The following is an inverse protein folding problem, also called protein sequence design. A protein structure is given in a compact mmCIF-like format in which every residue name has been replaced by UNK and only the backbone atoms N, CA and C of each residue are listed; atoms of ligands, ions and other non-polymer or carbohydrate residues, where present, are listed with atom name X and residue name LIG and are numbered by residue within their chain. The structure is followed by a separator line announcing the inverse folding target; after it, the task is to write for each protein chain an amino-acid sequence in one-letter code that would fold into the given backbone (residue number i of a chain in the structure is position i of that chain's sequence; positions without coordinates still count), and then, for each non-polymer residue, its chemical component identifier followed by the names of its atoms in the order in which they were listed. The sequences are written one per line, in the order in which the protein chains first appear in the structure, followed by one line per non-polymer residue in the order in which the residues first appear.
data_IF_719169791566
#
_entry.id   IF_719169791566
#
_cell.length_a   1.000
_cell.length_b   1.000
_cell.length_c   1.000
_cell.angle_alpha   90.00
_cell.angle_beta   90.00
_cell.angle_gamma   90.00
#
_symmetry.space_group_name_H-M   'P 1'
#
loop_
_entity.id
_entity.type
_entity.pdbx_description
1 polymer ?
#
# COMPACT_ATOMS: atom_id res chain seq x y z
N UNK A 1 -2.15 20.26 6.10
CA UNK A 1 -1.73 19.05 5.24
C UNK A 1 -0.23 18.81 5.11
N UNK A 2 -0.02 17.95 6.68
CA UNK A 2 1.55 16.95 6.33
C UNK A 2 2.06 16.28 5.30
N UNK A 3 2.54 16.82 4.85
CA UNK A 3 3.66 15.73 3.40
C UNK A 3 4.33 14.95 4.42
N UNK A 4 4.23 13.49 5.00
CA UNK A 4 4.51 12.23 5.24
C UNK A 4 5.89 12.06 4.40
N UNK A 5 6.70 12.46 4.31
CA UNK A 5 8.27 11.96 3.76
C UNK A 5 8.23 10.89 4.08
N UNK A 6 8.03 10.07 3.94
CA UNK A 6 8.69 8.43 4.17
C UNK A 6 9.77 8.57 3.19
N UNK A 7 10.76 8.44 4.17
CA UNK A 7 12.31 8.07 3.72
C UNK A 7 12.37 6.55 2.81
N UNK A 8 11.90 6.46 1.75
CA UNK A 8 11.68 4.80 1.23
C UNK A 8 12.67 3.89 1.71
N UNK A 9 12.94 3.41 2.70
CA UNK A 9 14.03 2.05 2.57
C UNK A 9 13.04 0.92 2.01
N UNK A 10 14.38 0.68 1.29
CA UNK A 10 14.37 -0.37 0.00
C UNK A 10 13.52 -1.74 0.93
N UNK A 11 13.12 -2.39 0.46
CA UNK A 11 12.10 -3.59 0.86
C UNK A 11 13.42 -4.69 0.95
N UNK A 12 13.63 -5.83 2.28
CA UNK A 12 14.78 -6.07 2.33
C UNK A 12 14.93 -7.19 1.25
N UNK A 13 14.32 -7.61 0.51
CA UNK A 13 14.07 -9.01 -0.64
C UNK A 13 15.61 -8.39 -1.97
N UNK A 14 15.29 -6.50 -1.90
CA UNK A 14 16.31 -6.11 -3.20
C UNK A 14 17.22 -6.09 -2.92
N UNK A 15 18.17 -7.01 -1.91
CA UNK A 15 19.27 -7.28 -1.69
C UNK A 15 19.37 -8.77 -2.92
N UNK A 16 18.10 -9.43 -2.86
CA UNK A 16 18.77 -10.74 -3.68
C UNK A 16 18.17 -10.17 -5.07
N UNK A 17 18.07 -9.35 -5.41
CA UNK A 17 17.53 -8.76 -6.79
C UNK A 17 18.73 -8.99 -7.80
N UNK A 18 18.23 -9.29 -9.37
CA UNK A 18 19.34 -8.81 -10.36
C UNK A 18 19.50 -7.80 -10.66
N UNK A 19 20.38 -6.89 -11.28
CA UNK A 19 20.17 -5.75 -11.99
C UNK A 19 19.12 -5.24 -12.99
N UNK A 20 18.57 -6.34 -13.62
CA UNK A 20 17.21 -6.36 -14.27
C UNK A 20 15.90 -5.97 -13.36
N UNK A 21 16.03 -6.88 -12.49
CA UNK A 21 15.19 -6.61 -11.41
C UNK A 21 14.76 -5.42 -10.68
N UNK A 22 16.26 -4.63 -10.40
CA UNK A 22 16.52 -3.58 -9.50
C UNK A 22 16.19 -2.50 -10.32
N UNK A 23 16.23 -2.51 -10.90
CA UNK A 23 16.10 -1.55 -12.49
C UNK A 23 14.09 -1.60 -12.16
N UNK A 24 13.51 -2.77 -12.65
CA UNK A 24 12.22 -2.47 -12.68
C UNK A 24 11.53 -1.96 -10.88
N UNK A 25 12.30 -2.48 -10.18
CA UNK A 25 11.66 -2.21 -8.53
C UNK A 25 12.61 -0.82 -8.66
N UNK A 26 13.08 -0.27 -8.83
CA UNK A 26 13.21 1.43 -8.88
C UNK A 26 12.37 2.39 -9.78
N UNK A 27 11.87 1.58 -10.74
CA UNK A 27 11.04 2.21 -11.80
C UNK A 27 9.65 2.21 -10.80
N UNK A 28 9.36 0.98 -10.13
CA UNK A 28 8.11 0.79 -9.51
C UNK A 28 8.10 1.90 -7.86
N UNK A 29 8.74 1.71 -7.34
CA UNK A 29 9.65 2.63 -6.23
C UNK A 29 9.00 4.10 -7.03
N UNK A 30 9.49 4.58 -8.09
CA UNK A 30 9.14 6.12 -8.49
C UNK A 30 7.52 6.17 -8.58
N UNK A 31 6.67 5.44 -8.50
CA UNK A 31 5.90 5.32 -8.63
C UNK A 31 4.90 5.89 -7.58
N UNK A 32 4.45 7.38 -7.49
CA UNK A 32 3.48 8.02 -6.12
C UNK A 32 1.83 7.86 -6.40
N UNK A 33 1.15 7.73 -7.88
CA UNK A 33 -0.12 7.23 -8.10
C UNK A 33 -0.34 6.74 -8.91
N UNK A 34 -1.41 5.64 -9.19
CA UNK A 34 -2.02 4.86 -9.66
C UNK A 34 -3.24 4.91 -9.91
N UNK A 35 -3.63 5.36 -11.42
CA UNK A 35 -4.98 5.23 -11.38
C UNK A 35 -5.51 4.60 -11.41
N UNK A 36 -6.86 4.01 -10.32
CA UNK A 36 -7.40 2.83 -10.77
C UNK A 36 -8.98 3.16 -11.45
N UNK A 37 -10.07 2.45 -12.30
CA UNK A 37 -10.43 2.19 -12.51
C UNK A 37 -11.61 1.66 -11.61
N UNK A 38 -12.83 2.95 -11.70
CA UNK A 38 -13.94 2.59 -10.85
C UNK A 38 -13.69 2.95 -9.59
N UNK A 39 -12.03 3.49 -9.03
CA UNK A 39 -11.75 3.51 -7.13
C UNK A 39 -12.73 4.11 -6.30
N UNK A 40 -13.83 4.05 -6.94
CA UNK A 40 -15.49 4.89 -5.92
C UNK A 40 -15.64 2.94 -5.30
N UNK A 41 -15.61 2.53 -6.13
CA UNK A 41 -16.18 0.69 -5.32
C UNK A 41 -15.04 0.48 -4.31
N UNK A 42 -13.70 1.14 -4.04
CA UNK A 42 -13.12 0.97 -2.95
C UNK A 42 -13.46 1.97 -1.59
N UNK A 43 -14.74 2.52 -1.78
CA UNK A 43 -14.36 3.87 -0.70
C UNK A 43 -15.04 3.30 0.61
N UNK A 44 -15.87 2.48 0.07
CA UNK A 44 -16.62 1.53 2.00
C UNK A 44 -15.45 0.70 2.37
N UNK A 45 -14.59 0.08 1.76
CA UNK A 45 -13.78 -0.45 2.33
C UNK A 45 -12.17 -0.39 2.86
N UNK A 46 -12.12 1.14 2.58
CA UNK A 46 -10.79 2.32 3.06
C UNK A 46 -11.71 3.05 4.46
N UNK A 47 -12.77 3.46 4.03
CA UNK A 47 -13.49 3.91 5.31
C UNK A 47 -13.02 2.90 6.32
N UNK A 48 -13.97 1.72 6.32
CA UNK A 48 -13.73 0.60 6.93
C UNK A 48 -12.36 0.30 8.01
N UNK A 49 -11.31 0.47 6.80
CA UNK A 49 -9.81 0.27 7.23
C UNK A 49 -9.03 1.36 8.18
N UNK A 50 -9.41 2.40 7.40
CA UNK A 50 -8.98 3.72 8.27
C UNK A 50 -9.91 3.21 9.89
N UNK A 51 -11.08 3.26 10.03
CA UNK A 51 -11.58 3.12 11.40
C UNK A 51 -11.18 2.01 12.23
N UNK A 52 -10.45 0.88 11.51
CA UNK A 52 -10.29 -0.20 12.40
C UNK A 52 -8.57 0.13 12.80
N UNK A 53 -7.56 1.01 12.03
CA UNK A 53 -6.66 1.38 12.30
C UNK A 53 -6.72 2.08 12.88
N UNK A 54 -7.56 3.48 13.16
CA UNK A 54 -7.55 4.49 14.20
C UNK A 54 -8.18 3.44 15.64
N UNK A 55 -8.42 2.38 15.31
CA UNK A 55 -8.77 1.59 17.04
C UNK A 55 -8.07 0.91 17.33
N UNK A 56 -7.09 0.49 16.92
CA UNK A 56 -6.18 -0.52 16.80
C UNK A 56 -6.25 -2.06 16.85
N UNK A 57 -7.52 -2.13 16.24
CA UNK A 57 -8.29 -3.49 15.90
C UNK A 57 -8.09 -4.47 15.52
N UNK A 58 -6.90 -5.48 15.36
CA UNK A 58 -6.84 -6.28 14.31
C UNK A 58 -7.18 -7.50 13.80
N UNK A 59 -8.08 -7.13 14.47
CA UNK A 59 -9.52 -8.46 13.88
C UNK A 59 -10.30 -7.48 12.67
N UNK A 60 -10.54 -6.51 12.64
CA UNK A 60 -11.42 -5.41 12.22
C UNK A 60 -10.31 -5.03 10.74
N UNK A 61 -9.37 -4.97 11.63
CA UNK A 61 -7.75 -4.68 10.11
C UNK A 61 -7.75 -5.79 9.33
N UNK A 62 -7.47 -6.82 9.94
CA UNK A 62 -7.40 -8.20 9.19
C UNK A 62 -8.58 -8.08 8.04
N UNK A 63 -10.30 -7.85 8.21
CA UNK A 63 -11.21 -8.24 8.07
C UNK A 63 -11.63 -7.65 7.04
N UNK A 64 -11.57 -6.10 7.24
CA UNK A 64 -11.48 -5.49 6.38
C UNK A 64 -10.20 -5.08 4.82
N UNK A 65 -9.13 -5.85 5.30
CA UNK A 65 -8.07 -5.40 4.41
C UNK A 65 -7.96 -6.79 3.81
N UNK A 66 -8.84 -8.13 4.45
CA UNK A 66 -9.13 -9.64 3.31
C UNK A 66 -10.17 -9.09 2.33
N UNK A 67 -11.02 -8.04 2.43
CA UNK A 67 -12.06 -7.74 1.27
C UNK A 67 -11.51 -6.83 0.30
N UNK A 68 -10.30 -5.99 0.73
CA UNK A 68 -9.62 -5.19 -0.31
C UNK A 68 -9.27 -6.23 -1.29
N UNK A 69 -8.86 -7.09 -1.07
CA UNK A 69 -7.97 -8.65 -1.90
C UNK A 69 -8.44 -9.19 -2.62
N UNK A 70 -9.34 -9.90 -1.89
CA UNK A 70 -10.00 -10.67 -2.41
C UNK A 70 -11.46 -10.18 -3.29
#
# INVERSE_FOLDING_TARGET
MKKIVQSKRKFGYYRKLNPAQKRIYDKSDAIENVMLPQAGRFNKVIADLEKALDLDDLLLTQTASKRLVD
#
